data_IF_266128967114
#
_entry.id   IF_266128967114
#
_cell.length_a   1.000
_cell.length_b   1.000
_cell.length_c   1.000
_cell.angle_alpha   90.00
_cell.angle_beta   90.00
_cell.angle_gamma   90.00
#
_symmetry.space_group_name_H-M   'P 1'
#
loop_
_entity.id
_entity.type
_entity.pdbx_description
1 polymer ?
#
# COMPACT_ATOMS: atom_id res chain seq x y z
N UNK A 1 29.16 -3.14 -5.62
CA UNK A 1 28.37 -3.15 -4.36
C UNK A 1 28.50 -4.11 -2.83
N UNK A 2 28.20 -3.92 -1.65
CA UNK A 2 28.58 -4.64 -0.80
C UNK A 2 27.36 -4.16 0.11
N UNK A 3 26.44 -5.59 0.34
CA UNK A 3 25.05 -5.89 1.49
C UNK A 3 25.55 -6.50 2.42
N UNK A 4 25.45 -5.81 3.45
CA UNK A 4 25.55 -6.81 4.94
C UNK A 4 24.34 -6.69 5.79
N UNK A 5 24.12 -7.87 6.11
CA UNK A 5 22.91 -8.46 6.19
C UNK A 5 23.13 -9.70 7.28
N UNK A 6 24.30 -9.57 8.05
CA UNK A 6 24.58 -10.25 9.13
C UNK A 6 24.11 -10.13 10.67
N UNK A 7 22.63 -9.83 10.68
CA UNK A 7 21.61 -9.32 11.61
C UNK A 7 22.72 -8.74 13.26
N UNK A 8 22.24 -8.26 14.18
CA UNK A 8 22.62 -7.70 15.04
C UNK A 8 23.30 -8.20 16.25
N UNK A 9 22.90 -9.49 16.78
CA UNK A 9 23.03 -9.81 17.86
C UNK A 9 23.44 -11.48 17.84
N UNK A 10 24.18 -12.24 18.33
CA UNK A 10 24.88 -13.56 18.80
C UNK A 10 23.89 -13.93 19.58
N UNK A 11 23.21 -15.43 20.08
CA UNK A 11 22.79 -15.69 20.69
C UNK A 11 23.34 -15.37 22.92
N UNK A 12 22.42 -14.72 23.75
CA UNK A 12 22.85 -14.67 24.68
C UNK A 12 22.86 -16.20 25.26
N UNK A 13 24.27 -16.65 25.77
CA UNK A 13 24.36 -17.88 26.37
C UNK A 13 24.65 -17.10 27.92
N UNK A 14 23.90 -18.26 29.03
CA UNK A 14 23.57 -17.54 30.24
C UNK A 14 24.71 -18.81 30.78
N UNK A 15 25.48 -17.99 31.60
CA UNK A 15 26.50 -19.12 32.57
C UNK A 15 25.28 -19.25 33.77
N UNK A 16 25.33 -20.41 33.85
CA UNK A 16 24.91 -21.29 35.55
C UNK A 16 25.34 -22.92 35.48
N UNK A 17 25.35 -23.11 36.69
CA UNK A 17 25.69 -25.07 36.18
C UNK A 17 24.57 -25.90 35.89
N UNK A 18 24.86 -26.55 34.73
CA UNK A 18 24.12 -27.19 34.25
C UNK A 18 23.49 -26.22 33.02
N UNK A 19 24.11 -25.06 32.58
CA UNK A 19 23.60 -24.41 31.31
C UNK A 19 24.21 -25.25 29.99
N UNK A 20 25.10 -25.97 30.27
CA UNK A 20 25.61 -26.74 28.90
C UNK A 20 24.30 -27.92 27.76
N UNK A 21 23.56 -28.05 29.21
CA UNK A 21 22.42 -29.25 28.61
C UNK A 21 20.80 -28.17 28.25
N UNK A 22 21.47 -26.91 28.03
CA UNK A 22 20.42 -26.13 27.70
C UNK A 22 20.37 -26.24 26.36
N UNK A 23 19.13 -26.12 25.38
CA UNK A 23 19.29 -25.68 24.05
C UNK A 23 18.81 -24.25 24.05
N UNK A 24 19.63 -24.02 22.72
CA UNK A 24 19.66 -22.66 22.20
C UNK A 24 18.33 -22.43 21.48
N UNK A 25 17.45 -21.36 21.60
CA UNK A 25 16.30 -21.06 20.35
C UNK A 25 16.81 -21.06 18.87
N UNK A 26 17.99 -20.91 18.35
CA UNK A 26 18.65 -21.03 17.25
C UNK A 26 18.80 -22.13 17.23
N UNK A 27 18.86 -23.19 17.83
CA UNK A 27 19.19 -24.61 17.73
C UNK A 27 17.72 -26.29 18.06
N UNK A 28 16.62 -25.43 19.16
CA UNK A 28 15.89 -25.96 19.45
C UNK A 28 14.83 -26.63 18.97
N UNK A 29 14.44 -27.73 18.79
CA UNK A 29 13.10 -28.42 17.56
C UNK A 29 12.15 -27.71 17.33
N UNK A 30 11.35 -27.16 16.32
CA UNK A 30 10.18 -27.24 16.22
C UNK A 30 9.35 -27.69 16.18
N UNK A 31 9.49 -28.92 16.06
CA UNK A 31 8.03 -30.38 16.02
C UNK A 31 7.49 -30.06 17.18
N UNK A 32 6.66 -30.15 17.57
CA UNK A 32 6.09 -30.31 18.76
C UNK A 32 6.09 -31.99 19.08
N UNK A 33 6.14 -32.75 18.15
CA UNK A 33 6.30 -34.28 18.57
C UNK A 33 7.48 -34.60 20.00
N UNK A 34 8.60 -33.86 19.21
CA UNK A 34 9.45 -34.23 20.28
C UNK A 34 9.78 -33.61 21.52
N UNK A 35 8.40 -33.10 22.02
CA UNK A 35 8.32 -32.58 23.21
C UNK A 35 6.53 -33.47 23.91
N UNK A 36 6.53 -34.65 23.27
CA UNK A 36 5.14 -34.89 23.58
C UNK A 36 5.09 -35.35 25.06
N UNK A 37 4.72 -35.01 26.29
CA UNK A 37 4.75 -35.66 27.62
C UNK A 37 5.51 -35.19 28.37
N UNK A 38 6.71 -34.51 27.77
CA UNK A 38 7.55 -33.84 28.40
C UNK A 38 7.62 -32.47 29.41
N UNK A 39 8.31 -32.38 30.51
CA UNK A 39 8.24 -30.99 31.19
C UNK A 39 9.56 -30.43 30.95
N UNK A 40 8.47 -28.97 30.26
CA UNK A 40 9.54 -28.03 29.39
C UNK A 40 9.98 -26.97 30.32
N UNK A 41 11.20 -26.39 30.59
CA UNK A 41 11.57 -25.10 31.32
C UNK A 41 12.16 -24.16 30.22
N UNK A 42 11.88 -23.27 29.79
CA UNK A 42 11.96 -21.92 28.76
C UNK A 42 12.65 -20.93 29.70
N UNK A 43 13.52 -20.81 29.57
CA UNK A 43 14.72 -19.63 30.50
C UNK A 43 14.56 -17.85 29.60
N UNK A 44 13.46 -17.70 29.24
CA UNK A 44 13.13 -16.80 28.51
C UNK A 44 11.90 -16.25 28.64
N UNK A 45 11.04 -14.76 28.59
CA UNK A 45 9.76 -13.91 27.87
C UNK A 45 10.25 -12.93 27.54
N UNK A 46 10.56 -12.93 26.41
CA UNK A 46 10.26 -12.76 24.97
C UNK A 46 9.74 -12.73 23.82
N UNK A 47 9.74 -12.21 22.76
CA UNK A 47 8.87 -13.00 21.78
C UNK A 47 9.14 -14.42 21.63
N UNK A 48 10.24 -14.99 21.02
CA UNK A 48 10.88 -16.28 20.53
C UNK A 48 10.15 -17.26 22.03
N UNK A 49 10.42 -16.82 23.02
CA UNK A 49 9.92 -17.99 24.26
C UNK A 49 8.78 -18.04 24.15
N UNK A 50 7.93 -17.31 23.93
CA UNK A 50 6.03 -17.60 24.00
C UNK A 50 5.73 -18.25 23.10
N UNK A 51 6.31 -17.95 21.62
CA UNK A 51 6.22 -18.59 20.24
C UNK A 51 6.48 -19.70 20.39
N UNK A 52 7.60 -20.09 21.06
CA UNK A 52 8.13 -21.68 21.69
C UNK A 52 6.84 -22.27 22.59
N UNK A 53 7.01 -21.76 23.38
CA UNK A 53 5.57 -22.11 24.37
C UNK A 53 4.44 -22.62 23.90
N UNK A 54 4.21 -21.80 22.77
CA UNK A 54 2.53 -21.93 22.50
C UNK A 54 2.50 -23.39 21.15
N UNK A 55 3.85 -23.40 20.66
CA UNK A 55 3.86 -23.89 19.87
C UNK A 55 3.71 -26.13 20.42
N UNK A 56 4.52 -25.87 21.76
CA UNK A 56 4.44 -27.19 22.59
C UNK A 56 3.66 -27.03 23.31
N UNK A 57 2.63 -26.24 23.37
CA UNK A 57 2.03 -26.03 24.66
C UNK A 57 0.77 -27.37 24.39
N UNK A 58 0.48 -27.72 23.55
CA UNK A 58 -0.55 -28.93 23.30
C UNK A 58 -0.41 -30.05 23.34
N UNK A 59 1.24 -30.77 23.52
CA UNK A 59 1.73 -31.79 23.59
C UNK A 59 2.63 -32.08 25.22
N UNK A 60 3.35 -30.86 25.27
CA UNK A 60 4.00 -31.05 26.68
C UNK A 60 3.07 -31.49 28.14
N UNK A 61 3.50 -32.26 28.99
CA UNK A 61 2.76 -32.01 30.48
C UNK A 61 2.93 -31.15 31.12
N UNK A 62 3.51 -30.39 31.13
CA UNK A 62 4.32 -28.95 31.73
C UNK A 62 5.27 -27.87 31.45
N UNK A 63 4.77 -26.22 31.26
CA UNK A 63 5.62 -25.47 30.79
C UNK A 63 6.19 -24.60 32.08
N UNK A 64 7.28 -23.91 32.21
CA UNK A 64 7.87 -23.07 33.44
C UNK A 64 8.69 -22.12 32.38
N UNK A 65 8.41 -21.23 32.36
CA UNK A 65 9.15 -19.89 31.60
C UNK A 65 9.67 -18.90 32.81
N UNK A 66 10.87 -18.54 33.00
CA UNK A 66 11.66 -17.90 34.09
C UNK A 66 12.56 -16.90 33.26
N UNK A 67 12.76 -15.89 34.00
CA UNK A 67 13.43 -15.09 33.49
C UNK A 67 13.80 -13.84 34.30
N UNK A 68 14.67 -13.57 34.09
CA UNK A 68 15.64 -11.83 35.07
C UNK A 68 14.86 -10.44 34.93
N UNK A 69 14.00 -10.61 34.18
CA UNK A 69 13.41 -9.65 34.29
C UNK A 69 11.91 -9.69 34.17
N UNK A 70 11.10 -8.84 34.46
CA UNK A 70 9.27 -8.67 34.34
C UNK A 70 9.38 -8.95 32.29
N UNK A 71 8.31 -9.58 32.12
CA UNK A 71 7.49 -9.78 30.47
C UNK A 71 7.42 -7.68 29.93
N UNK A 72 8.19 -7.87 29.21
CA UNK A 72 8.05 -6.40 28.38
C UNK A 72 6.90 -6.31 27.12
N UNK A 73 6.34 -5.68 27.34
CA UNK A 73 4.83 -5.79 26.75
C UNK A 73 4.64 -4.73 25.40
N UNK A 74 4.21 -5.30 24.38
CA UNK A 74 4.15 -4.04 23.52
C UNK A 74 2.82 -3.25 23.38
N UNK A 75 1.97 -3.52 24.51
CA UNK A 75 0.93 -2.05 24.69
C UNK A 75 1.66 -0.86 25.46
N UNK A 76 2.52 -1.65 26.64
CA UNK A 76 2.99 -1.02 27.31
C UNK A 76 4.22 0.37 26.39
N UNK A 77 4.92 -0.64 26.04
CA UNK A 77 6.50 -0.51 25.10
C UNK A 77 5.61 0.38 23.68
N UNK A 78 4.58 -0.31 23.15
CA UNK A 78 4.20 0.15 21.88
C UNK A 78 4.67 -0.36 20.63
N UNK A 79 5.66 -1.03 21.04
CA UNK A 79 6.28 -1.37 19.91
C UNK A 79 6.11 -3.21 19.47
N UNK A 80 6.11 -3.58 18.35
CA UNK A 80 5.88 -4.67 17.73
C UNK A 80 6.75 -6.16 18.20
N UNK A 81 7.83 -5.76 18.39
CA UNK A 81 8.80 -6.52 18.70
C UNK A 81 8.80 -7.02 20.29
N UNK A 82 7.44 -6.55 21.23
CA UNK A 82 7.21 -6.83 22.29
C UNK A 82 5.88 -8.15 22.86
N UNK A 83 5.48 -8.36 23.88
CA UNK A 83 4.25 -9.42 24.05
C UNK A 83 3.26 -8.73 24.34
N UNK A 84 1.75 -9.35 23.59
CA UNK A 84 1.16 -8.74 23.92
C UNK A 84 0.29 -9.36 25.82
N UNK A 85 -0.22 -8.06 26.28
CA UNK A 85 -0.95 -8.21 27.56
C UNK A 85 -0.63 -7.91 28.84
N UNK A 86 -0.99 -6.92 29.80
CA UNK A 86 -1.13 -6.95 31.55
C UNK A 86 0.58 -6.18 31.80
N UNK A 87 0.58 -5.43 31.96
CA UNK A 87 1.35 -4.31 32.65
C UNK A 87 2.67 -4.17 33.73
N UNK A 88 3.36 -3.46 33.56
CA UNK A 88 4.61 -2.26 34.46
C UNK A 88 5.48 -1.65 33.81
N UNK A 89 5.72 -0.75 34.18
CA UNK A 89 7.15 -0.08 33.41
C UNK A 89 8.56 -0.07 33.98
N UNK A 90 9.69 0.01 32.81
CA UNK A 90 10.57 1.21 33.18
C UNK A 90 11.78 1.24 32.17
N UNK A 91 12.51 2.16 31.91
CA UNK A 91 13.32 2.99 31.71
C UNK A 91 14.23 2.21 30.33
N UNK A 92 14.31 3.71 29.92
CA UNK A 92 15.49 3.85 28.37
C UNK A 92 17.06 4.33 29.20
N UNK A 93 18.34 4.35 28.50
CA UNK A 93 18.07 4.57 27.35
C UNK A 93 18.86 4.13 26.03
N UNK A 94 18.65 4.39 25.28
CA UNK A 94 19.68 3.22 23.98
C UNK A 94 20.19 4.15 22.58
N UNK A 95 21.05 4.42 22.89
CA UNK A 95 21.96 5.30 21.36
C UNK A 95 22.61 4.37 20.67
N UNK A 96 22.97 3.20 21.32
CA UNK A 96 23.90 2.19 20.60
C UNK A 96 23.82 0.94 19.76
N UNK A 97 22.31 0.46 19.88
CA UNK A 97 21.73 -0.76 19.10
C UNK A 97 21.65 -0.47 17.76
N UNK A 98 21.55 0.43 17.15
CA UNK A 98 21.44 -0.03 15.20
C UNK A 98 22.51 0.92 14.56
N UNK A 99 23.32 0.85 13.49
CA UNK A 99 24.05 1.21 12.95
C UNK A 99 23.66 2.44 12.44
N UNK A 100 24.25 3.84 11.73
CA UNK A 100 23.40 5.09 11.37
C UNK A 100 23.77 5.34 9.82
N UNK A 101 22.65 4.80 9.15
CA UNK A 101 22.10 4.87 7.76
C UNK A 101 21.64 6.30 7.35
N UNK A 102 21.81 6.29 6.26
CA UNK A 102 20.64 6.82 5.33
C UNK A 102 19.32 5.71 4.77
N UNK A 103 18.33 7.01 4.64
CA UNK A 103 16.96 6.61 4.37
C UNK A 103 17.24 5.74 2.76
N UNK A 104 18.49 5.32 1.85
CA UNK A 104 18.64 4.80 1.09
C UNK A 104 19.38 3.28 1.32
N UNK A 105 19.20 3.15 2.75
CA UNK A 105 19.88 2.27 3.82
C UNK A 105 21.33 1.84 3.17
N UNK A 106 21.76 3.07 2.34
CA UNK A 106 23.29 2.38 2.38
C UNK A 106 23.71 3.39 3.61
N UNK A 107 25.35 3.22 3.90
CA UNK A 107 26.05 3.73 5.13
C UNK A 107 26.25 5.36 4.85
N UNK A 108 26.46 6.00 5.94
CA UNK A 108 27.06 7.12 5.92
C UNK A 108 28.09 7.26 5.54
N UNK A 109 29.22 6.64 5.66
CA UNK A 109 30.65 6.52 6.41
C UNK A 109 30.91 5.91 5.06
N UNK A 110 30.33 5.02 4.21
CA UNK A 110 31.08 4.27 3.09
C UNK A 110 29.84 4.04 1.98
N UNK A 111 30.20 4.42 0.67
CA UNK A 111 29.56 4.40 -0.77
C UNK A 111 29.35 3.52 -0.79
N UNK A 112 28.72 2.43 -1.41
CA UNK A 112 28.46 1.26 -2.25
C UNK A 112 28.35 -0.04 -1.40
N UNK A 113 28.07 0.35 -0.07
CA UNK A 113 27.77 -0.28 1.48
C UNK A 113 26.51 -0.06 1.74
N UNK A 114 25.75 -1.39 1.63
CA UNK A 114 24.09 -1.22 2.49
C UNK A 114 24.06 -2.32 3.41
N UNK A 115 23.17 -1.44 4.39
CA UNK A 115 22.79 -2.76 5.26
C UNK A 115 21.47 -2.92 5.37
N UNK A 116 21.03 -4.02 6.02
CA UNK A 116 19.82 -4.87 5.12
C UNK A 116 19.16 -5.60 6.50
N UNK A 117 18.31 -6.03 6.56
CA UNK A 117 17.50 -7.20 7.67
C UNK A 117 17.64 -5.99 8.67
N UNK A 118 17.80 -6.79 10.01
CA UNK A 118 17.13 -6.07 11.54
C UNK A 118 18.43 -4.88 12.06
N UNK A 119 19.41 -4.95 11.40
CA UNK A 119 20.36 -3.73 11.23
C UNK A 119 19.59 -2.44 10.51
N UNK A 120 19.28 -2.33 9.71
CA UNK A 120 18.40 -1.93 8.70
C UNK A 120 17.46 -0.59 9.45
N UNK A 121 16.74 -1.66 10.68
CA UNK A 121 15.79 -0.89 11.37
C UNK A 121 16.09 0.49 11.98
N UNK A 122 17.75 1.08 11.88
CA UNK A 122 17.95 2.16 12.34
C UNK A 122 17.05 3.46 11.43
N UNK A 123 16.57 3.14 10.27
CA UNK A 123 15.57 3.96 10.09
C UNK A 123 14.57 3.68 10.22
N UNK A 124 13.34 3.52 10.95
CA UNK A 124 12.48 3.17 11.34
C UNK A 124 11.96 2.79 12.88
N UNK A 125 13.33 2.60 13.91
CA UNK A 125 13.36 1.94 15.12
C UNK A 125 12.22 2.03 15.94
N UNK A 126 11.49 1.61 16.53
CA UNK A 126 10.10 2.14 17.27
C UNK A 126 9.15 3.08 16.56
N UNK A 127 8.85 3.14 15.18
CA UNK A 127 8.47 4.18 14.21
C UNK A 127 7.48 2.85 13.06
N UNK A 128 8.03 2.26 12.63
CA UNK A 128 7.61 0.99 11.99
C UNK A 128 8.61 -0.93 11.69
N UNK A 129 7.59 -1.52 10.93
CA UNK A 129 7.71 -2.92 11.42
C UNK A 129 8.65 -3.31 10.25
N UNK A 130 10.31 -2.58 9.99
CA UNK A 130 11.42 -2.81 9.18
C UNK A 130 12.75 -3.52 10.15
N UNK A 131 12.37 -3.77 11.43
CA UNK A 131 12.92 -4.71 11.98
C UNK A 131 12.89 -6.21 11.66
N UNK A 132 11.94 -6.50 11.33
CA UNK A 132 10.86 -7.78 11.16
C UNK A 132 10.88 -8.43 9.66
N UNK A 133 10.23 -9.65 9.76
CA UNK A 133 10.15 -9.98 8.43
C UNK A 133 8.56 -9.59 7.43
N UNK A 134 8.14 -8.55 8.29
CA UNK A 134 6.90 -7.88 7.97
C UNK A 134 7.73 -6.48 6.75
N UNK A 135 8.66 -6.24 7.72
CA UNK A 135 8.60 -4.46 6.78
C UNK A 135 10.15 -4.80 6.17
N UNK A 136 11.33 -5.57 6.31
CA UNK A 136 12.24 -6.10 5.89
C UNK A 136 12.14 -6.46 4.19
N UNK A 137 11.34 -6.83 4.29
CA UNK A 137 10.45 -7.85 2.28
C UNK A 137 10.53 -6.11 1.68
N UNK A 138 9.88 -5.79 2.25
CA UNK A 138 9.69 -4.16 1.65
C UNK A 138 10.81 -3.32 1.32
N UNK A 139 11.97 -3.01 2.75
CA UNK A 139 13.21 -2.14 2.15
C UNK A 139 14.23 -2.80 1.42
N UNK A 140 14.09 -4.09 1.04
CA UNK A 140 14.80 -4.78 0.09
C UNK A 140 14.28 -4.55 -1.31
N UNK A 141 12.76 -5.01 -1.46
CA UNK A 141 12.30 -5.09 -2.63
C UNK A 141 12.66 -3.00 -2.99
N UNK A 142 12.97 -2.06 -2.39
CA UNK A 142 12.85 -0.85 -2.40
C UNK A 142 14.72 -0.59 -2.75
N UNK A 143 15.24 -0.87 -2.04
CA UNK A 143 16.96 -1.48 -1.78
C UNK A 143 17.53 -1.85 -3.42
N UNK A 144 16.78 -3.10 -4.03
CA UNK A 144 17.10 -3.66 -4.97
C UNK A 144 16.39 -2.53 -6.57
N UNK A 145 15.32 -1.90 -6.19
CA UNK A 145 15.09 -0.70 -7.01
C UNK A 145 15.99 0.29 -7.87
N UNK A 146 16.20 0.67 -6.10
CA UNK A 146 17.33 1.89 -5.94
C UNK A 146 18.59 1.31 -6.92
N UNK A 147 19.11 0.19 -6.71
CA UNK A 147 20.64 -0.80 -7.20
C UNK A 147 20.11 -0.56 -8.81
N UNK A 148 19.18 -1.47 -9.02
CA UNK A 148 18.78 -1.62 -10.15
C UNK A 148 18.97 -0.20 -10.88
N UNK A 149 18.46 0.80 -10.91
CA UNK A 149 17.99 1.95 -11.53
C UNK A 149 19.75 2.51 -11.67
N UNK A 150 20.53 2.41 -10.22
CA UNK A 150 22.48 3.22 -9.91
C UNK A 150 22.78 2.40 -11.08
N UNK A 151 22.81 1.29 -11.38
CA UNK A 151 23.90 -0.01 -11.65
C UNK A 151 23.53 -0.32 -13.09
N UNK A 152 22.55 -0.60 -13.37
CA UNK A 152 21.48 -0.97 -14.65
C UNK A 152 21.07 0.23 -16.05
N UNK A 153 20.53 1.45 -15.16
CA UNK A 153 19.54 2.13 -15.89
C UNK A 153 18.44 1.76 -16.04
N UNK A 154 17.78 0.49 -14.96
CA UNK A 154 16.40 0.43 -15.23
C UNK A 154 15.59 1.42 -14.52
N UNK A 155 14.66 1.75 -15.06
CA UNK A 155 13.61 2.54 -13.90
C UNK A 155 13.17 2.23 -13.25
N UNK A 156 12.55 3.13 -12.36
CA UNK A 156 11.52 2.70 -11.06
C UNK A 156 10.59 2.14 -11.82
N UNK A 157 9.86 1.00 -11.58
CA UNK A 157 8.54 0.17 -11.67
C UNK A 157 7.54 1.47 -11.57
N UNK A 158 6.72 1.47 -12.61
CA UNK A 158 5.02 2.42 -12.47
C UNK A 158 4.29 1.95 -13.29
N UNK A 159 3.07 2.05 -13.04
CA UNK A 159 1.64 2.04 -14.05
C UNK A 159 1.57 3.10 -14.76
N UNK A 160 1.27 3.55 -15.79
CA UNK A 160 0.70 4.88 -16.36
C UNK A 160 -0.79 4.65 -16.21
N UNK A 161 -2.22 5.06 -16.15
CA UNK A 161 -3.37 5.27 -15.89
C UNK A 161 -3.43 6.98 -16.28
N UNK A 162 -4.64 6.45 -16.86
CA UNK A 162 -5.57 8.09 -17.05
C UNK A 162 -6.11 8.62 -15.96
N UNK A 163 -6.20 10.11 -15.50
CA UNK A 163 -5.98 10.73 -14.62
C UNK A 163 -7.50 10.17 -13.79
N UNK A 164 -8.65 9.93 -14.88
CA UNK A 164 -9.95 9.13 -14.38
C UNK A 164 -10.24 8.06 -13.64
N UNK A 165 -9.04 7.41 -13.38
CA UNK A 165 -8.69 6.64 -12.60
C UNK A 165 -8.03 6.69 -11.18
N UNK A 166 -7.39 8.06 -11.04
CA UNK A 166 -6.73 8.40 -10.37
C UNK A 166 -7.49 8.51 -8.53
N UNK A 167 -8.39 8.33 -8.36
CA UNK A 167 -9.12 7.96 -7.04
C UNK A 167 -9.41 6.24 -7.04
N UNK A 168 -10.02 5.56 -8.00
CA UNK A 168 -9.70 4.00 -7.74
C UNK A 168 -8.69 3.73 -7.42
N UNK A 169 -7.53 3.82 -8.28
CA UNK A 169 -6.24 3.71 -7.53
C UNK A 169 -5.96 3.75 -6.55
N UNK A 170 -5.65 4.88 -6.03
CA UNK A 170 -5.78 5.21 -4.59
C UNK A 170 -6.35 4.18 -3.28
N UNK A 171 -7.64 4.21 -3.72
CA UNK A 171 -8.29 3.65 -3.18
C UNK A 171 -8.07 2.04 -2.81
N UNK A 172 -7.78 1.47 -4.62
CA UNK A 172 -7.31 0.16 -4.28
C UNK A 172 -6.03 0.14 -3.49
N UNK A 173 -5.07 0.86 -3.62
CA UNK A 173 -4.10 0.54 -2.89
C UNK A 173 -3.70 0.90 -1.52
N UNK A 174 -4.58 1.62 -0.88
CA UNK A 174 -4.38 1.62 0.44
C UNK A 174 -4.94 0.67 1.01
N UNK A 175 -6.18 0.03 0.49
CA UNK A 175 -6.52 -1.50 0.82
C UNK A 175 -5.49 -2.18 0.69
N UNK A 176 -5.61 -2.81 -0.18
CA UNK A 176 -4.57 -3.64 -0.85
C UNK A 176 -3.16 -3.57 -0.52
N UNK A 177 -2.44 -2.56 -0.08
CA UNK A 177 -0.95 -2.68 -0.24
C UNK A 177 -0.12 -3.22 1.24
N UNK A 178 0.13 -3.76 1.22
CA UNK A 178 0.76 -4.30 2.47
C UNK A 178 2.16 -3.64 2.89
N UNK A 179 2.95 -3.10 2.15
CA UNK A 179 3.85 -2.19 1.77
C UNK A 179 3.59 -1.17 2.48
N UNK A 180 2.78 -0.39 2.18
CA UNK A 180 2.24 1.07 3.07
C UNK A 180 1.91 0.63 4.12
N UNK A 181 0.94 -0.15 5.02
CA UNK A 181 0.46 -0.75 5.93
C UNK A 181 1.78 -1.55 7.10
N UNK A 182 2.72 -1.98 6.53
CA UNK A 182 3.76 -2.69 7.13
C UNK A 182 4.93 -1.20 7.44
N UNK A 183 5.06 -0.61 6.18
CA UNK A 183 6.69 0.34 6.12
C UNK A 183 5.61 1.89 6.16
N UNK A 184 4.67 2.13 7.29
CA UNK A 184 4.00 3.31 7.15
C UNK A 184 5.24 4.51 7.68
N UNK A 185 4.80 5.45 7.29
CA UNK A 185 5.63 6.54 7.28
C UNK A 185 6.73 6.33 7.18
N UNK A 186 7.27 5.52 6.21
CA UNK A 186 8.85 4.94 5.59
C UNK A 186 8.65 4.98 4.48
N UNK A 187 7.37 4.10 3.91
CA UNK A 187 7.64 4.12 2.08
C UNK A 187 6.20 4.63 2.63
N UNK A 188 5.88 5.36 0.95
CA UNK A 188 4.84 5.86 -0.04
C UNK A 188 4.96 5.37 -1.58
N UNK A 189 3.47 5.51 -1.70
CA UNK A 189 3.36 5.24 -2.95
C UNK A 189 3.36 6.59 -3.57
N UNK A 190 3.96 7.16 -4.49
CA UNK A 190 4.00 8.67 -5.31
C UNK A 190 3.19 8.36 -6.69
N UNK A 191 2.39 9.19 -7.29
CA UNK A 191 1.72 9.48 -7.97
C UNK A 191 2.28 10.94 -8.73
N UNK A 192 3.17 10.71 -10.09
CA UNK A 192 3.40 11.70 -10.61
C UNK A 192 2.47 12.11 -11.91
N UNK A 193 2.19 13.86 -11.67
CA UNK A 193 1.07 13.74 -12.81
C UNK A 193 1.87 14.41 -14.22
N UNK A 194 1.30 13.48 -15.11
CA UNK A 194 1.51 13.98 -16.79
C UNK A 194 1.24 15.74 -17.20
N UNK A 195 1.21 15.75 -18.22
CA UNK A 195 1.25 17.10 -18.55
C UNK A 195 -0.50 17.63 -18.49
N UNK A 196 -0.63 18.71 -18.29
CA UNK A 196 -2.35 19.27 -18.15
C UNK A 196 -3.35 18.04 -17.62
N UNK A 197 -2.43 17.59 -16.47
CA UNK A 197 -3.26 16.20 -15.78
C UNK A 197 -4.14 15.54 -16.27
N UNK A 198 -4.01 15.13 -17.73
CA UNK A 198 -4.59 14.04 -18.48
C UNK A 198 -3.85 12.80 -17.98
N UNK A 199 -3.25 11.99 -17.83
CA UNK A 199 -2.32 11.02 -16.78
C UNK A 199 -1.44 11.14 -16.08
N UNK A 200 -1.32 9.98 -15.25
CA UNK A 200 -0.44 9.92 -14.35
C UNK A 200 0.65 9.05 -14.15
N UNK A 201 1.50 8.74 -13.48
CA UNK A 201 1.93 7.74 -13.19
C UNK A 201 2.29 7.18 -12.43
N UNK A 202 2.18 5.77 -11.56
CA UNK A 202 2.02 5.46 -10.27
C UNK A 202 3.20 4.71 -9.63
N UNK A 203 3.92 5.16 -9.06
CA UNK A 203 5.24 4.11 -8.22
C UNK A 203 5.09 3.78 -7.03
N UNK A 204 5.27 2.79 -6.82
CA UNK A 204 4.76 2.00 -5.62
C UNK A 204 6.31 2.22 -4.54
N UNK A 205 5.92 2.02 -3.31
CA UNK A 205 6.87 1.94 -2.25
C UNK A 205 8.09 2.64 -2.44
N UNK A 206 8.35 3.42 -2.35
CA UNK A 206 9.40 4.76 -2.45
C UNK A 206 9.73 5.35 -1.23
N UNK A 207 11.02 5.16 -0.83
CA UNK A 207 11.14 5.70 0.55
C UNK A 207 11.68 7.41 0.51
N UNK A 208 10.19 7.70 1.43
CA UNK A 208 9.84 9.19 1.81
C UNK A 208 10.77 10.37 2.13
N UNK A 209 12.01 9.89 2.75
CA UNK A 209 13.13 10.78 2.90
C UNK A 209 14.10 11.11 1.39
N UNK A 210 13.41 10.05 0.63
CA UNK A 210 14.69 10.39 -0.76
C UNK A 210 13.70 11.31 -2.16
N UNK A 211 12.71 11.68 -1.65
CA UNK A 211 11.73 12.24 -2.51
C UNK A 211 12.26 13.32 -2.68
N UNK A 212 13.38 14.40 -2.63
CA UNK A 212 13.94 15.38 -3.13
C UNK A 212 14.77 14.83 -4.15
N UNK A 213 15.34 13.81 -4.09
CA UNK A 213 16.19 12.87 -5.69
C UNK A 213 15.43 12.39 -6.16
N UNK A 214 14.26 11.90 -6.15
CA UNK A 214 13.18 10.38 -6.77
C UNK A 214 13.62 11.19 -8.27
N UNK A 215 14.08 11.89 -9.22
CA UNK A 215 13.90 12.01 -10.82
C UNK A 215 15.40 11.46 -11.17
N UNK A 216 16.07 11.29 -9.53
CA UNK A 216 18.22 10.71 -10.15
C UNK A 216 17.44 9.42 -9.56
N UNK A 217 16.89 8.67 -8.70
CA UNK A 217 16.81 7.69 -8.06
C UNK A 217 15.97 6.69 -8.84
N UNK A 218 15.02 7.19 -9.87
CA UNK A 218 14.02 6.60 -10.27
C UNK A 218 13.75 6.49 -11.71
N UNK A 219 14.67 7.79 -12.61
CA UNK A 219 14.62 8.07 -13.95
C UNK A 219 13.30 8.49 -14.20
N UNK A 220 12.45 9.03 -12.74
CA UNK A 220 10.99 9.49 -13.68
C UNK A 220 11.20 11.17 -12.99
N UNK A 221 10.10 11.60 -14.15
CA UNK A 221 9.75 13.43 -14.35
C UNK A 221 8.80 13.91 -13.24
N UNK A 222 8.77 14.45 -12.29
CA UNK A 222 7.84 15.21 -11.09
C UNK A 222 7.64 16.53 -11.78
N UNK A 223 7.60 16.47 -12.96
CA UNK A 223 7.34 18.01 -13.45
C UNK A 223 6.13 19.13 -13.22
N UNK A 224 4.79 18.37 -13.27
CA UNK A 224 3.22 18.94 -13.02
C UNK A 224 2.99 18.88 -11.68
N UNK A 225 3.81 18.70 -10.94
CA UNK A 225 3.28 18.44 -9.10
C UNK A 225 3.02 16.58 -9.42
N UNK A 226 3.17 16.50 -7.83
CA UNK A 226 3.14 14.64 -7.53
C UNK A 226 2.20 14.96 -6.05
N UNK A 227 1.30 13.54 -5.81
CA UNK A 227 1.20 13.32 -4.58
C UNK A 227 1.71 11.93 -4.12
N UNK A 228 2.13 11.76 -3.01
CA UNK A 228 2.36 11.13 -1.80
C UNK A 228 1.67 10.56 -0.77
N UNK A 229 1.80 9.25 -0.97
CA UNK A 229 0.48 8.71 -0.19
C UNK A 229 1.17 7.74 0.76
N UNK A 230 0.82 7.36 2.17
CA UNK A 230 1.46 6.89 2.91
C UNK A 230 0.32 6.66 3.96
N UNK A 231 0.50 5.42 4.86
CA UNK A 231 0.13 5.27 6.19
C UNK A 231 0.58 6.18 7.26
N UNK A 232 -0.26 6.55 8.15
CA UNK A 232 0.29 7.54 9.46
C UNK A 232 -0.51 6.84 10.75
N UNK A 233 -0.17 6.83 11.77
CA UNK A 233 -0.74 7.13 12.83
C UNK A 233 -0.88 8.37 13.66
N UNK A 234 -1.68 8.64 14.79
CA UNK A 234 -2.04 9.99 15.24
C UNK A 234 -1.26 10.36 16.11
N UNK A 235 -0.66 11.26 16.45
CA UNK A 235 0.60 11.44 17.42
C UNK A 235 0.27 11.05 18.75
N UNK A 236 -0.89 10.75 19.08
CA UNK A 236 -1.33 10.23 20.39
C UNK A 236 -1.47 8.85 20.85
N UNK A 237 -1.47 8.24 19.42
CA UNK A 237 -1.99 6.56 18.91
C UNK A 237 -1.50 6.08 20.24
N UNK A 238 0.01 6.00 20.37
CA UNK A 238 1.51 5.11 21.35
C UNK A 238 2.34 5.58 21.81
N UNK A 239 2.77 5.32 22.84
CA UNK A 239 4.19 5.79 23.61
C UNK A 239 4.15 5.34 24.77
N UNK A 240 5.29 5.58 25.40
CA UNK A 240 5.64 5.44 27.42
C UNK A 240 4.56 6.02 27.87
N UNK A 241 3.92 5.31 28.62
CA UNK A 241 2.66 6.00 29.86
C UNK A 241 1.52 7.21 28.82
N UNK A 242 1.34 6.65 27.79
CA UNK A 242 -0.27 6.98 27.05
C UNK A 242 -1.20 5.57 27.43
N UNK A 243 -1.69 6.22 27.79
CA UNK A 243 -3.34 5.50 27.53
C UNK A 243 -3.73 5.09 26.34
N UNK A 244 -3.81 3.73 25.95
CA UNK A 244 -4.07 3.41 24.87
C UNK A 244 -6.10 3.36 24.75
N UNK A 245 -6.74 2.76 25.41
CA UNK A 245 -7.88 2.62 25.87
C UNK A 245 -9.00 3.83 26.32
N UNK A 246 -7.80 5.01 26.09
CA UNK A 246 -9.08 6.31 26.52
C UNK A 246 -10.48 6.18 25.13
N UNK A 247 -11.35 6.78 26.21
CA UNK A 247 -12.21 7.13 25.56
C UNK A 247 -12.31 8.48 24.76
N UNK A 248 -12.71 8.08 23.36
CA UNK A 248 -12.96 9.04 22.50
C UNK A 248 -11.86 8.61 21.68
N UNK A 249 -10.98 8.34 22.08
CA UNK A 249 -10.14 7.50 20.85
C UNK A 249 -9.60 7.43 19.31
N UNK A 250 -10.65 7.34 19.19
CA UNK A 250 -11.07 7.06 17.17
C UNK A 250 -12.29 8.11 16.76
N UNK A 251 -11.78 8.45 15.64
CA UNK A 251 -12.40 9.53 14.83
C UNK A 251 -13.32 8.44 13.60
N UNK A 252 -14.47 9.25 14.24
CA UNK A 252 -15.65 8.79 13.16
C UNK A 252 -15.46 9.67 11.79
N UNK A 253 -15.67 10.92 11.90
CA UNK A 253 -15.98 12.18 11.51
C UNK A 253 -15.23 12.60 10.59
N UNK A 254 -15.15 12.67 9.10
CA UNK A 254 -14.91 13.50 7.80
C UNK A 254 -13.97 14.50 7.86
N UNK A 255 -14.88 15.91 8.46
CA UNK A 255 -14.24 16.71 9.08
C UNK A 255 -13.03 17.07 10.11
N UNK A 256 -12.85 15.80 11.08
CA UNK A 256 -11.69 15.69 11.91
C UNK A 256 -10.54 14.59 11.39
N UNK A 257 -10.68 14.14 10.10
CA UNK A 257 -10.03 12.98 9.59
C UNK A 257 -8.50 13.51 10.14
N UNK A 258 -7.91 14.45 10.41
CA UNK A 258 -7.16 15.07 10.60
C UNK A 258 -6.66 14.69 12.08
N UNK A 259 -6.84 14.60 13.23
CA UNK A 259 -7.19 14.17 14.23
C UNK A 259 -6.80 12.57 14.33
N UNK A 260 -7.41 11.92 13.13
CA UNK A 260 -7.28 10.00 13.38
C UNK A 260 -6.27 9.77 14.08
N UNK A 261 -6.20 8.53 15.15
CA UNK A 261 -5.17 8.20 15.87
C UNK A 261 -5.08 6.79 15.57
N UNK A 262 -5.65 5.88 14.88
CA UNK A 262 -5.34 4.84 14.19
C UNK A 262 -4.26 4.73 12.82
N UNK A 263 -4.15 3.90 12.38
CA UNK A 263 -3.49 3.87 11.22
C UNK A 263 -4.22 4.10 9.88
N UNK A 264 -4.13 5.37 9.47
CA UNK A 264 -5.16 6.09 8.59
C UNK A 264 -4.22 6.62 6.93
N UNK A 265 -4.73 6.63 5.82
CA UNK A 265 -4.50 7.08 4.82
C UNK A 265 -4.25 8.43 4.93
N UNK A 266 -2.86 9.00 4.53
CA UNK A 266 -2.13 10.31 4.31
C UNK A 266 -1.87 10.85 3.14
N UNK A 267 -2.33 11.85 2.15
CA UNK A 267 -2.31 12.25 1.10
C UNK A 267 -1.68 13.57 1.03
N UNK A 268 -0.20 13.86 0.82
CA UNK A 268 0.50 14.85 0.44
C UNK A 268 0.50 15.31 -1.01
N UNK A 269 -0.32 16.42 -0.92
CA UNK A 269 0.49 17.46 -1.98
C UNK A 269 0.86 18.13 -2.83
N UNK A 270 2.08 18.56 -3.63
CA UNK A 270 2.81 18.99 -3.68
C UNK A 270 3.18 19.44 -5.47
N UNK A 271 3.23 20.87 -6.19
CA UNK A 271 3.67 21.17 -6.99
C UNK A 271 4.75 20.55 -7.99
N UNK A 272 5.50 20.74 -7.33
CA UNK A 272 7.22 20.46 -7.54
C UNK A 272 7.57 19.62 -6.30
N UNK A 273 9.37 18.94 -6.59
CA UNK A 273 9.42 18.41 -5.54
C UNK A 273 10.16 18.95 -4.62
N UNK A 274 9.94 18.54 -2.76
CA UNK A 274 10.51 18.78 -2.16
C UNK A 274 11.71 19.47 -1.85
N UNK A 275 12.57 20.13 -1.60
CA UNK A 275 14.05 20.42 -1.30
C UNK A 275 14.85 19.49 -0.36
N UNK A 276 16.24 18.72 -0.34
CA UNK A 276 16.89 18.49 0.92
C UNK A 276 16.42 19.25 1.75
N UNK A 277 16.35 20.36 2.00
CA UNK A 277 16.47 21.44 3.13
C UNK A 277 15.34 21.41 3.49
N UNK A 278 13.83 21.36 3.19
CA UNK A 278 13.06 21.01 3.52
C UNK A 278 12.62 20.10 4.43
N UNK A 279 13.31 18.73 3.72
CA UNK A 279 12.89 17.66 4.45
C UNK A 279 13.54 17.69 5.31
N UNK A 280 14.66 18.29 5.36
CA UNK A 280 15.63 18.29 6.39
C UNK A 280 15.20 19.14 7.89
N UNK A 281 14.60 20.00 7.61
CA UNK A 281 14.22 21.15 8.68
C UNK A 281 12.43 21.23 8.66
N UNK A 282 11.98 19.82 8.15
CA UNK A 282 10.30 19.53 8.53
C UNK A 282 9.95 20.08 9.69
N UNK A 283 8.76 20.05 9.66
CA UNK A 283 7.97 20.72 11.04
C UNK A 283 8.34 19.10 12.00
N UNK A 284 8.77 19.59 13.67
CA UNK A 284 8.68 18.01 14.79
C UNK A 284 7.46 17.42 14.28
N UNK A 285 7.87 16.18 13.92
CA UNK A 285 6.78 15.34 14.37
C UNK A 285 6.29 14.91 12.67
N UNK A 286 6.42 15.92 11.59
CA UNK A 286 5.81 15.26 10.31
C UNK A 286 6.85 14.65 9.59
N UNK A 287 6.92 13.48 8.77
CA UNK A 287 7.07 12.54 7.99
C UNK A 287 7.81 13.08 6.67
N UNK A 288 7.47 14.12 6.45
CA UNK A 288 7.51 15.34 5.22
C UNK A 288 7.25 16.63 5.34
N UNK A 289 7.74 17.26 4.55
CA UNK A 289 7.92 18.96 4.62
C UNK A 289 6.32 19.28 4.47
N UNK A 290 5.76 20.65 4.84
CA UNK A 290 4.67 21.26 4.29
C UNK A 290 4.05 21.09 3.77
N UNK A 291 2.96 20.29 2.35
CA UNK A 291 2.42 20.33 1.33
C UNK A 291 1.93 21.21 0.94
N UNK A 292 1.47 21.43 -0.54
CA UNK A 292 0.64 22.24 -1.05
C UNK A 292 -0.85 22.20 -0.18
N UNK A 293 -1.40 21.02 -0.05
CA UNK A 293 -2.53 20.68 0.47
C UNK A 293 -2.31 18.92 0.95
N UNK A 294 -2.92 18.87 1.82
CA UNK A 294 -2.79 17.33 2.68
C UNK A 294 -4.52 16.81 2.93
N UNK A 295 -4.26 15.05 2.57
CA UNK A 295 -5.25 15.10 3.14
C UNK A 295 -5.26 13.70 4.05
N UNK A 296 -6.11 13.64 4.89
CA UNK A 296 -5.91 12.17 5.71
C UNK A 296 -7.79 12.07 5.78
N UNK A 297 -7.45 10.75 4.89
CA UNK A 297 -8.60 9.85 5.01
C UNK A 297 -9.21 9.52 6.26
N UNK A 298 -10.29 9.60 6.76
CA UNK A 298 -10.22 8.97 8.42
C UNK A 298 -10.41 7.43 8.36
N UNK A 299 -9.79 7.20 10.05
CA UNK A 299 -9.18 6.18 10.16
C UNK A 299 -10.82 5.06 9.88
N UNK A 300 -10.95 4.05 9.58
CA UNK A 300 -11.38 2.78 9.85
C UNK A 300 -11.19 1.41 10.13
N UNK A 301 -12.02 1.13 11.51
CA UNK A 301 -11.33 0.20 12.52
C UNK A 301 -10.97 -1.08 12.23
N UNK A 302 -12.04 -1.89 10.47
CA UNK A 302 -11.65 -3.28 9.99
C UNK A 302 -10.70 -2.79 8.81
N UNK A 303 -10.09 -1.15 9.02
CA UNK A 303 -8.91 -0.93 7.72
C UNK A 303 -9.47 -0.85 6.36
N UNK A 304 -10.92 -0.92 6.12
CA UNK A 304 -11.44 -0.45 4.55
C UNK A 304 -11.94 0.71 4.33
N UNK A 305 -10.87 1.14 3.74
CA UNK A 305 -11.54 2.87 3.33
C UNK A 305 -11.89 2.90 2.23
N UNK A 306 -13.46 1.98 1.70
CA UNK A 306 -14.36 2.12 0.38
C UNK A 306 -15.30 2.74 0.57
N UNK A 307 -15.79 2.93 2.01
CA UNK A 307 -17.05 4.09 2.30
C UNK A 307 -17.22 5.30 1.41
N UNK A 308 -18.38 5.01 0.13
CA UNK A 308 -18.66 5.94 -0.39
C UNK A 308 -18.67 7.89 0.01
N UNK A 309 -19.02 7.72 1.10
CA UNK A 309 -19.14 8.94 1.63
C UNK A 309 -18.66 9.43 2.92
N UNK A 310 -17.47 8.40 3.59
CA UNK A 310 -16.22 8.97 4.34
C UNK A 310 -15.76 8.51 3.37
N UNK A 311 -14.96 8.35 2.88
CA UNK A 311 -13.35 7.93 2.24
C UNK A 311 -13.75 7.99 0.78
N UNK A 312 -14.30 7.81 -0.31
CA UNK A 312 -14.21 7.81 -1.42
C UNK A 312 -14.81 9.52 -2.21
N UNK A 313 -15.85 10.09 -1.83
CA UNK A 313 -16.18 10.94 -1.67
C UNK A 313 -15.35 12.59 -1.04
N UNK A 314 -14.68 12.58 0.09
CA UNK A 314 -13.54 13.39 0.29
C UNK A 314 -12.34 13.21 -0.25
N UNK A 315 -11.97 12.31 -0.61
CA UNK A 315 -10.65 11.95 -1.06
C UNK A 315 -10.76 12.54 -2.50
N UNK A 316 -12.02 12.04 -3.25
CA UNK A 316 -12.05 12.88 -4.84
C UNK A 316 -12.53 14.53 -4.74
N UNK A 317 -13.17 14.64 -4.01
CA UNK A 317 -13.12 16.49 -3.63
C UNK A 317 -12.04 17.20 -3.27
N UNK A 318 -10.78 16.24 -2.68
CA UNK A 318 -9.44 16.72 -2.11
C UNK A 318 -8.82 16.98 -3.73
N UNK A 319 -8.94 16.16 -4.52
CA UNK A 319 -8.43 15.50 -6.05
C UNK A 319 -8.53 16.67 -6.76
N UNK A 320 -10.09 16.46 -6.81
CA UNK A 320 -10.52 17.55 -8.03
C UNK A 320 -10.31 18.86 -7.62
N UNK A 321 -9.85 19.46 -6.00
CA UNK A 321 -9.53 20.68 -5.83
C UNK A 321 -8.19 21.08 -6.01
N UNK A 322 -7.38 19.84 -5.82
CA UNK A 322 -5.70 19.86 -6.54
C UNK A 322 -5.54 20.18 -7.87
N UNK A 323 -6.21 19.66 -8.64
CA UNK A 323 -5.72 19.34 -10.03
C UNK A 323 -6.79 20.71 -10.92
N UNK A 324 -8.13 21.25 -10.26
CA UNK A 324 -8.67 22.18 -10.73
C UNK A 324 -9.54 21.31 -11.56
N UNK A 325 -10.32 20.36 -12.25
CA UNK A 325 -10.80 19.29 -12.71
C UNK A 325 -11.54 18.42 -12.14
N UNK A 326 -12.77 18.50 -12.88
CA UNK A 326 -13.67 17.01 -12.18
C UNK A 326 -13.49 15.88 -12.80
N UNK A 327 -13.28 14.79 -11.70
CA UNK A 327 -12.74 13.76 -11.66
C UNK A 327 -14.25 12.66 -11.75
N UNK A 328 -15.12 13.20 -11.44
CA UNK A 328 -16.46 12.32 -11.70
C UNK A 328 -16.83 11.35 -13.18
N UNK A 329 -17.29 10.38 -12.88
CA UNK A 329 -17.68 9.25 -14.19
C UNK A 329 -19.29 10.05 -14.81
N UNK A 330 -19.47 9.66 -15.59
CA UNK A 330 -20.59 10.92 -16.04
C UNK A 330 -21.07 9.63 -17.24
N UNK A 331 -22.50 10.17 -17.63
CA UNK A 331 -23.26 9.18 -18.79
C UNK A 331 -22.78 10.11 -19.67
N UNK A 332 -23.16 9.34 -21.11
CA UNK A 332 -23.10 10.04 -22.44
C UNK A 332 -23.61 10.97 -22.68
N UNK A 333 -24.92 10.91 -21.95
CA UNK A 333 -26.22 12.13 -22.52
C UNK A 333 -25.32 13.05 -21.91
N UNK A 334 -24.63 13.09 -20.00
CA UNK A 334 -24.18 14.33 -19.58
C UNK A 334 -22.87 14.76 -20.16
N UNK A 335 -22.44 13.82 -20.68
CA UNK A 335 -21.32 14.42 -21.51
C UNK A 335 -21.44 15.02 -23.19
N UNK A 336 -22.44 14.58 -23.73
CA UNK A 336 -23.21 15.10 -24.75
C UNK A 336 -23.68 16.72 -24.52
N UNK A 337 -24.11 16.95 -23.30
CA UNK A 337 -25.06 18.40 -22.67
C UNK A 337 -23.46 18.92 -22.56
N UNK A 338 -22.80 18.25 -21.84
CA UNK A 338 -21.56 19.22 -21.44
C UNK A 338 -20.56 20.12 -22.95
N UNK A 339 -20.48 19.36 -23.78
CA UNK A 339 -19.96 19.30 -25.48
C UNK A 339 -20.71 20.42 -25.66
N UNK A 340 -21.66 20.79 -25.67
CA UNK A 340 -22.65 21.69 -26.04
C UNK A 340 -23.06 23.22 -25.07
N UNK A 341 -22.57 22.46 -23.89
CA UNK A 341 -22.88 24.19 -23.00
C UNK A 341 -21.81 24.51 -22.03
N UNK A 342 -20.63 23.57 -22.36
CA UNK A 342 -19.18 24.00 -21.39
C UNK A 342 -18.22 23.97 -22.63
N UNK A 343 -17.14 25.46 -22.05
CA UNK A 343 -15.44 25.24 -23.09
C UNK A 343 -14.90 24.19 -22.32
N UNK A 344 -14.75 24.13 -21.24
CA UNK A 344 -13.73 22.88 -20.44
C UNK A 344 -14.60 21.96 -19.99
N UNK A 345 -14.28 20.71 -20.52
CA UNK A 345 -14.88 19.39 -20.78
C UNK A 345 -14.37 18.28 -19.29
N UNK A 346 -14.52 17.72 -18.68
CA UNK A 346 -14.64 16.63 -17.85
C UNK A 346 -13.33 15.85 -18.56
N UNK A 347 -12.69 15.51 -18.08
CA UNK A 347 -11.68 14.69 -18.29
C UNK A 347 -12.11 12.77 -18.97
N UNK A 348 -13.02 12.56 -17.87
CA UNK A 348 -13.94 11.41 -18.55
C UNK A 348 -14.53 11.60 -20.04
N UNK A 349 -15.47 12.75 -20.01
CA UNK A 349 -16.26 12.87 -21.29
C UNK A 349 -15.10 13.15 -22.64
N UNK A 350 -13.48 13.72 -22.06
CA UNK A 350 -12.75 14.04 -22.89
C UNK A 350 -12.49 12.87 -23.55
N UNK A 351 -12.00 11.85 -22.39
CA UNK A 351 -11.11 10.55 -22.83
C UNK A 351 -11.93 9.36 -22.71
N UNK A 352 -12.87 9.58 -22.66
CA UNK A 352 -14.37 8.07 -22.81
C UNK A 352 -15.08 8.53 -24.29
N UNK A 353 -16.17 9.45 -23.81
CA UNK A 353 -17.31 10.12 -25.10
C UNK A 353 -16.80 9.82 -26.15
N UNK A 354 -16.16 11.65 -26.13
CA UNK A 354 -15.41 11.92 -27.28
C UNK A 354 -14.32 11.54 -28.22
N UNK A 355 -13.78 10.63 -27.27
CA UNK A 355 -13.31 9.19 -28.08
C UNK A 355 -14.08 8.19 -28.49
N UNK A 356 -15.19 8.21 -28.52
CA UNK A 356 -15.80 6.86 -28.51
C UNK A 356 -15.60 5.84 -27.83
N UNK A 357 -14.87 6.19 -27.23
CA UNK A 357 -14.47 5.08 -26.12
C UNK A 357 -15.30 5.14 -24.47
N UNK A 358 -16.54 4.37 -24.68
CA UNK A 358 -17.56 4.06 -24.13
C UNK A 358 -18.07 2.73 -24.33
N UNK A 359 -18.96 2.23 -23.33
CA UNK A 359 -19.67 1.03 -23.53
C UNK A 359 -20.36 1.23 -24.81
N UNK A 360 -20.76 0.10 -25.93
CA UNK A 360 -21.30 0.11 -27.00
C UNK A 360 -22.96 0.47 -26.65
N UNK A 361 -23.14 1.29 -27.59
CA UNK A 361 -24.81 1.77 -27.59
C UNK A 361 -25.34 0.57 -27.60
N UNK A 362 -26.68 0.84 -26.91
CA UNK A 362 -27.96 -0.32 -26.60
C UNK A 362 -28.52 0.03 -28.15
N UNK A 363 -29.05 -0.92 -28.62
CA UNK A 363 -29.61 -0.75 -29.95
C UNK A 363 -31.17 0.46 -30.04
N UNK A 364 -32.06 0.39 -28.65
CA UNK A 364 -32.33 1.84 -28.92
C UNK A 364 -31.91 3.26 -28.79
N UNK A 365 -30.72 3.41 -27.89
CA UNK A 365 -29.85 4.49 -28.31
C UNK A 365 -29.53 4.86 -29.71
N UNK A 366 -28.95 3.81 -30.30
CA UNK A 366 -28.44 3.65 -31.88
C UNK A 366 -29.47 4.06 -32.38
N UNK A 367 -30.76 3.62 -32.32
CA UNK A 367 -31.92 4.06 -33.29
C UNK A 367 -32.32 4.94 -32.75
N UNK A 368 -32.01 5.66 -31.84
CA UNK A 368 -32.85 7.18 -31.44
C UNK A 368 -31.23 8.31 -32.04
N UNK A 369 -30.68 7.81 -32.07
CA UNK A 369 -29.25 8.44 -32.78
C UNK A 369 -29.17 8.70 -33.85
N UNK A 370 -29.63 7.65 -34.95
CA UNK A 370 -29.86 7.43 -36.06
C UNK A 370 -31.52 8.51 -36.74
N UNK A 371 -32.59 7.98 -35.76
CA UNK A 371 -33.72 8.58 -35.85
C UNK A 371 -33.75 10.46 -35.59
N UNK A 372 -32.59 10.62 -34.88
CA UNK A 372 -32.12 12.16 -34.31
C UNK A 372 -31.50 12.86 -35.53
N UNK A 373 -31.03 11.93 -36.45
CA UNK A 373 -29.85 12.32 -37.41
C UNK A 373 -28.65 12.92 -37.13
N UNK A 374 -28.19 12.27 -35.55
CA UNK A 374 -27.22 12.90 -35.02
C UNK A 374 -25.85 11.66 -35.70
N UNK A 375 -26.62 10.57 -35.86
CA UNK A 375 -25.29 9.20 -36.20
C UNK A 375 -25.97 9.31 -37.73
N UNK A 376 -24.79 8.93 -38.32
CA UNK A 376 -25.09 8.05 -39.89
C UNK A 376 -25.08 6.59 -39.58
N UNK A 377 -26.26 6.19 -40.30
CA UNK A 377 -26.62 4.73 -40.45
C UNK A 377 -25.67 4.02 -41.40
N UNK A 378 -24.14 3.29 -40.59
CA UNK A 378 -23.21 2.86 -41.47
C UNK A 378 -23.70 1.04 -41.94
N UNK A 379 -24.92 0.90 -41.42
CA UNK A 379 -25.51 -0.43 -40.97
C UNK A 379 -25.90 -1.15 -43.01
N UNK A 380 -25.85 0.05 -43.68
CA UNK A 380 -26.25 -0.25 -45.63
C UNK A 380 -25.43 -0.37 -46.69
N UNK A 381 -24.10 -0.05 -45.87
CA UNK A 381 -22.94 -0.20 -46.51
C UNK A 381 -22.26 -1.27 -47.08
N UNK A 382 -22.54 -2.10 -46.11
CA UNK A 382 -21.71 -3.81 -46.33
C UNK A 382 -22.68 -5.04 -47.56
N UNK A 383 -23.72 -3.96 -47.96
CA UNK A 383 -24.53 -4.93 -49.23
C UNK A 383 -25.10 -4.24 -50.02
N UNK A 384 -24.04 -4.31 -51.54
CA UNK A 384 -24.69 -3.95 -52.50
C UNK A 384 -23.09 -3.76 -53.66
N UNK A 385 -22.42 -5.14 -53.27
CA UNK A 385 -21.29 -4.79 -54.95
C UNK A 385 -20.96 -6.48 -54.95
N UNK A 386 -21.83 -7.67 -55.64
CA UNK A 386 -21.32 -9.07 -56.38
C UNK A 386 -22.69 -9.40 -57.05
N UNK A 387 -23.26 -8.74 -57.74
CA UNK A 387 -24.29 -10.36 -58.27
C UNK A 387 -24.08 -9.79 -60.00
N UNK A 388 -22.97 -11.00 -60.76
CA UNK A 388 -23.06 -10.98 -61.86
C UNK A 388 -22.19 -11.79 -62.98
N UNK A 389 -21.92 -13.41 -62.46
CA UNK A 389 -21.91 -14.50 -63.62
C UNK A 389 -21.22 -15.68 -63.61
N UNK A 390 -22.78 -16.46 -63.56
CA UNK A 390 -22.59 -17.94 -64.23
C UNK A 390 -21.67 -19.12 -63.16
N UNK A 391 -22.36 -20.11 -63.34
CA UNK A 391 -22.08 -21.42 -62.70
C UNK A 391 -21.31 -22.65 -63.35
N UNK A 392 -21.38 -23.86 -63.34
CA UNK A 392 -20.95 -24.37 -62.12
C UNK A 392 -19.70 -25.22 -61.30
N UNK A 393 -19.42 -25.79 -60.49
CA UNK A 393 -18.55 -26.34 -59.86
C UNK A 393 -19.20 -27.04 -58.86
N UNK A 394 -19.09 -28.49 -58.59
CA UNK A 394 -19.09 -29.54 -57.54
C UNK A 394 -17.73 -29.09 -56.61
N UNK A 395 -18.17 -29.22 -55.51
CA UNK A 395 -17.28 -30.46 -54.31
C UNK A 395 -17.34 -30.06 -52.87
N UNK A 396 -17.75 -30.80 -52.01
CA UNK A 396 -17.54 -31.24 -50.81
C UNK A 396 -16.22 -31.21 -50.33
N UNK A 397 -16.17 -31.76 -48.67
CA UNK A 397 -16.90 -31.07 -47.48
C UNK A 397 -15.88 -30.28 -46.93
N UNK A 398 -16.24 -29.84 -45.53
CA UNK A 398 -16.92 -30.51 -44.32
C UNK A 398 -17.53 -29.72 -43.31
N UNK A 399 -18.44 -29.98 -42.36
CA UNK A 399 -18.80 -29.09 -41.37
C UNK A 399 -18.54 -30.30 -40.05
N UNK A 400 -18.20 -29.31 -39.03
CA UNK A 400 -18.28 -29.98 -37.57
C UNK A 400 -18.92 -28.13 -36.52
N UNK A 401 -19.78 -28.52 -35.70
CA UNK A 401 -20.19 -27.38 -35.46
C UNK A 401 -19.77 -26.63 -34.02
N UNK A 402 -20.89 -25.41 -33.78
CA UNK A 402 -20.92 -24.33 -32.89
C UNK A 402 -20.67 -25.05 -31.49
N UNK A 403 -19.94 -24.92 -30.52
CA UNK A 403 -20.22 -24.93 -28.88
C UNK A 403 -21.22 -24.19 -28.17
N UNK A 404 -22.57 -24.73 -27.33
CA UNK A 404 -23.30 -23.96 -26.87
C UNK A 404 -22.48 -23.35 -25.81
N UNK A 405 -23.44 -21.88 -25.39
CA UNK A 405 -22.88 -20.53 -24.44
C UNK A 405 -23.06 -21.30 -23.31
N UNK A 406 -23.20 -20.55 -22.23
CA UNK A 406 -23.31 -21.23 -20.94
C UNK A 406 -24.86 -21.05 -20.22
N UNK A 407 -25.89 -21.50 -19.41
CA UNK A 407 -27.03 -21.30 -19.17
C UNK A 407 -27.06 -19.74 -18.19
N UNK A 408 -27.74 -18.86 -18.13
CA UNK A 408 -28.30 -17.98 -17.21
C UNK A 408 -28.99 -18.74 -16.14
N UNK A 409 -28.74 -18.43 -15.24
CA UNK A 409 -29.45 -19.02 -13.22
C UNK A 409 -29.80 -17.91 -13.29
N UNK A 410 -31.36 -17.65 -12.88
CA UNK A 410 -32.20 -16.85 -12.12
C UNK A 410 -32.03 -17.02 -10.59
N UNK A 411 -32.07 -15.44 -10.29
CA UNK A 411 -31.76 -15.34 -8.62
C UNK A 411 -32.85 -15.62 -7.37
N UNK A 412 -32.99 -16.68 -6.56
CA UNK A 412 -33.62 -17.01 -5.92
C UNK A 412 -33.28 -16.75 -4.42
N UNK A 413 -34.03 -15.79 -4.01
CA UNK A 413 -33.41 -15.15 -2.96
C UNK A 413 -34.07 -15.77 -1.60
N UNK A 414 -33.20 -16.43 -0.80
CA UNK A 414 -33.26 -16.69 0.88
C UNK A 414 -32.42 -17.07 1.88
N UNK A 415 -31.48 -16.47 2.07
CA UNK A 415 -30.69 -16.99 3.30
C UNK A 415 -30.76 -16.61 4.76
N UNK A 416 -31.01 -16.47 5.83
CA UNK A 416 -30.85 -15.70 6.67
C UNK A 416 -29.46 -15.52 7.54
N UNK A 417 -28.75 -14.47 7.96
CA UNK A 417 -27.99 -14.22 8.38
C UNK A 417 -27.39 -14.56 10.12
N UNK A 418 -26.27 -15.20 10.57
CA UNK A 418 -25.89 -15.33 11.62
C UNK A 418 -24.56 -14.64 11.50
#
# INVERSE_FOLDING_TARGET
VLLVATGLSVPNQVNFPGSEYAEGYESVSVDPEDFVGQNVLILGRGNSAFETAENILGVTNFIHMLSRSRVRLSWATHYVGDLRSLRLNSGNPFETKYPLIRASYESRGSRGLFILGTASHSVDHRRSAGGFIHGFRYTVRAVHRLLEHRHHGVTWPSTELPITQLTSSIIRRVNEASGLYQMFSVLADVVLLKENATAFEYLEEFPMLMLPQLETLTGRKAKHGLFVINMEYGKNFSGPDKDVFFHDRSVGHTEDAWQSNFLHPVIYYYRQLPTEQEVRFRPAHWPLPRPVAIHHIVEDFLTDWTAPVGHILPLRRFLENCLDTDLRSFYAESCFLFTLTRQKLPPFCQQGYLRMQGLASTESLRRHGVESRLLRDYAAVGRHLEDSSQRPGNHRPVGVPLAPGPPVQSPDSNKEEL
#
